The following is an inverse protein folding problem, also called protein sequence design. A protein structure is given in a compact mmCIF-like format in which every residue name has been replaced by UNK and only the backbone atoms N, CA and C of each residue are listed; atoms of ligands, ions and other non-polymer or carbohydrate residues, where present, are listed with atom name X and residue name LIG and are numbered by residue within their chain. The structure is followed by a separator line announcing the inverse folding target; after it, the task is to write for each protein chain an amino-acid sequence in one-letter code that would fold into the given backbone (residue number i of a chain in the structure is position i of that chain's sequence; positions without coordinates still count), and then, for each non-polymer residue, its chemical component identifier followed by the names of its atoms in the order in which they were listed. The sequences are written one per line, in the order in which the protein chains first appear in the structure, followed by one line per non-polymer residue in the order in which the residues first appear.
data_IF_685261920713
#
_entry.id   IF_685261920713
#
_cell.length_a   1.000
_cell.length_b   1.000
_cell.length_c   1.000
_cell.angle_alpha   90.00
_cell.angle_beta   90.00
_cell.angle_gamma   90.00
#
_symmetry.space_group_name_H-M   'P 1'
#
loop_
_entity.id
_entity.type
_entity.pdbx_description
1 polymer ?
#
# COMPACT_ATOMS: atom_id res chain seq x y z
N UNK A 1 -17.55 11.23 1.51
CA UNK A 1 -16.61 12.75 1.06
C UNK A 1 -15.43 12.74 1.75
N UNK A 2 -14.08 12.31 1.29
CA UNK A 2 -13.11 13.37 1.71
C UNK A 2 -12.64 14.14 0.73
N UNK A 3 -12.67 15.34 0.76
CA UNK A 3 -12.34 16.25 -0.19
C UNK A 3 -10.62 16.47 0.41
N UNK A 4 -9.51 15.89 0.08
CA UNK A 4 -8.19 16.00 -0.19
C UNK A 4 -7.54 17.15 -0.71
N UNK A 5 -7.99 18.34 -0.10
CA UNK A 5 -7.52 19.68 -0.83
C UNK A 5 -6.28 19.85 -0.45
N UNK A 6 -5.53 18.85 0.37
CA UNK A 6 -4.35 19.10 0.61
C UNK A 6 -3.52 18.35 0.07
N UNK A 7 -2.27 18.55 -0.46
CA UNK A 7 -1.15 17.86 -1.60
C UNK A 7 0.29 17.91 -0.60
N UNK A 8 0.42 16.61 -0.60
CA UNK A 8 1.63 16.54 -0.02
C UNK A 8 2.63 16.35 -1.19
N UNK A 9 3.30 17.02 -1.91
CA UNK A 9 4.27 17.35 -2.74
C UNK A 9 5.92 16.81 -2.62
N UNK A 10 6.51 15.61 -2.78
CA UNK A 10 7.71 15.05 -2.68
C UNK A 10 9.01 14.71 -3.74
N UNK A 11 9.47 15.88 -3.97
CA UNK A 11 10.97 15.97 -4.74
C UNK A 11 11.60 15.05 -4.98
N UNK A 12 12.21 14.50 -6.24
CA UNK A 12 12.81 12.99 -6.19
C UNK A 12 14.63 12.90 -5.25
N UNK A 13 14.99 14.32 -4.88
CA UNK A 13 15.75 14.38 -3.82
C UNK A 13 15.25 14.18 -2.31
N UNK A 14 13.98 14.18 -1.89
CA UNK A 14 13.41 13.91 -1.18
C UNK A 14 13.12 14.92 -0.49
N UNK A 15 13.00 16.15 -1.36
CA UNK A 15 12.80 18.19 -0.42
C UNK A 15 11.03 17.63 0.08
N UNK A 16 10.20 18.00 0.55
CA UNK A 16 9.28 18.18 0.86
C UNK A 16 8.31 19.32 0.47
N UNK A 17 7.02 19.90 0.12
CA UNK A 17 6.31 21.00 -0.04
C UNK A 17 4.82 20.38 0.17
N UNK A 18 4.24 21.25 1.08
CA UNK A 18 2.53 21.72 1.14
C UNK A 18 1.93 22.27 0.61
N UNK A 19 0.63 21.91 -0.68
CA UNK A 19 0.06 22.99 -1.86
C UNK A 19 -1.34 22.23 -1.34
N UNK A 20 -1.97 23.08 -2.03
CA UNK A 20 -3.38 22.14 -2.03
C UNK A 20 -4.11 22.20 -3.43
N UNK A 21 -5.60 21.85 -4.00
CA UNK A 21 -6.02 21.82 -4.93
C UNK A 21 -5.61 23.30 -6.00
N UNK A 22 -5.95 24.23 -5.03
CA UNK A 22 -6.34 25.40 -5.56
C UNK A 22 -4.67 26.62 -5.35
N UNK A 23 -4.01 25.85 -4.75
CA UNK A 23 -2.71 26.95 -4.65
C UNK A 23 -1.78 26.07 -4.56
N UNK A 24 -1.11 26.07 -5.88
CA UNK A 24 0.36 25.31 -6.38
C UNK A 24 1.28 25.83 -7.28
N UNK A 25 2.33 25.96 -7.51
CA UNK A 25 3.11 26.37 -8.50
C UNK A 25 3.06 25.65 -10.23
N UNK A 26 2.89 26.77 -10.67
CA UNK A 26 2.05 26.49 -12.24
C UNK A 26 3.34 25.59 -13.38
N UNK A 27 4.30 25.23 -12.26
CA UNK A 27 5.14 24.01 -13.14
C UNK A 27 4.61 22.65 -12.92
N UNK A 28 3.91 22.81 -11.60
CA UNK A 28 2.62 21.85 -11.24
C UNK A 28 1.85 20.93 -11.82
N UNK A 29 1.43 21.79 -12.74
CA UNK A 29 0.23 22.11 -13.33
C UNK A 29 -0.21 20.58 -14.08
N UNK A 30 0.60 20.12 -14.35
CA UNK A 30 0.03 18.93 -15.37
C UNK A 30 0.33 17.38 -14.31
N UNK A 31 0.73 17.59 -13.58
CA UNK A 31 0.88 16.59 -12.07
C UNK A 31 -0.44 16.84 -11.44
N UNK A 32 -0.68 17.69 -11.10
CA UNK A 32 -1.91 17.83 -10.27
C UNK A 32 -3.09 17.94 -10.73
N UNK A 33 -3.04 17.92 -12.56
CA UNK A 33 -4.61 17.38 -13.44
C UNK A 33 -4.43 15.82 -13.30
N UNK A 34 -3.44 15.39 -13.45
CA UNK A 34 -3.36 14.21 -13.63
C UNK A 34 -3.58 13.36 -11.91
N UNK A 35 -3.16 14.16 -10.82
CA UNK A 35 -4.23 13.33 -10.23
C UNK A 35 -5.06 13.81 -9.80
N UNK A 36 -5.68 14.76 -9.73
CA UNK A 36 -7.37 14.44 -10.14
C UNK A 36 -8.41 13.92 -11.04
N UNK A 37 -6.87 13.47 -12.13
CA UNK A 37 -7.98 12.24 -13.23
C UNK A 37 -8.43 11.16 -12.68
N UNK A 38 -6.85 10.51 -11.76
CA UNK A 38 -6.91 9.35 -11.31
C UNK A 38 -7.53 9.17 -10.17
N UNK A 39 -7.93 10.46 -8.85
CA UNK A 39 -8.67 10.50 -8.23
C UNK A 39 -10.25 10.26 -8.67
N UNK A 40 -10.55 10.78 -9.94
CA UNK A 40 -12.02 11.05 -10.02
C UNK A 40 -11.94 9.04 -10.65
N UNK A 41 -11.47 8.53 -11.08
CA UNK A 41 -11.06 7.26 -12.00
C UNK A 41 -11.35 6.38 -10.76
N UNK A 42 -10.78 6.32 -10.04
CA UNK A 42 -10.87 5.42 -8.51
C UNK A 42 -11.81 5.28 -7.65
N UNK A 43 -12.71 7.09 -7.88
CA UNK A 43 -13.80 6.88 -7.14
C UNK A 43 -14.80 6.72 -7.97
N UNK A 44 -14.60 6.28 -9.28
CA UNK A 44 -15.99 6.29 -10.02
C UNK A 44 -15.72 4.76 -10.42
N UNK A 45 -14.66 3.88 -10.44
CA UNK A 45 -14.91 2.63 -11.08
C UNK A 45 -14.30 1.84 -10.38
N UNK A 46 -13.99 2.05 -9.27
CA UNK A 46 -12.80 0.80 -8.47
C UNK A 46 -13.77 0.31 -6.71
N UNK A 47 -13.32 -0.63 -6.21
CA UNK A 47 -14.42 -0.82 -5.32
C UNK A 47 -13.33 -0.77 -3.99
N UNK A 48 -13.75 -0.09 -2.98
CA UNK A 48 -12.76 0.26 -1.77
C UNK A 48 -12.57 -1.29 -1.21
N UNK A 49 -11.60 -1.95 -1.71
CA UNK A 49 -10.51 -3.27 -0.44
C UNK A 49 -11.06 -2.67 0.84
N UNK A 50 -11.53 -3.49 1.91
CA UNK A 50 -11.05 -3.47 3.49
C UNK A 50 -12.22 -2.14 3.56
N UNK A 51 -13.18 -2.02 2.99
CA UNK A 51 -13.97 -0.98 3.36
C UNK A 51 -15.07 -0.81 4.24
N UNK A 52 -14.77 -2.19 5.10
CA UNK A 52 -15.69 -2.29 6.30
C UNK A 52 -14.98 -2.68 7.76
N UNK A 53 -13.53 -1.85 7.51
CA UNK A 53 -12.48 -2.28 8.54
C UNK A 53 -12.30 -0.69 8.78
N UNK A 54 -12.90 -0.82 10.38
CA UNK A 54 -13.02 0.88 10.80
C UNK A 54 -11.35 1.16 10.83
N UNK A 55 -11.50 2.47 10.69
CA UNK A 55 -10.24 3.24 10.62
C UNK A 55 -9.93 3.58 12.41
N UNK A 56 -8.54 3.56 12.53
CA UNK A 56 -8.33 3.52 14.26
C UNK A 56 -8.10 5.11 14.38
N UNK A 57 -8.53 5.79 15.27
CA UNK A 57 -8.66 7.38 15.91
C UNK A 57 -6.49 7.57 15.83
N UNK A 58 -6.13 6.68 15.88
CA UNK A 58 -3.92 6.79 15.53
C UNK A 58 -3.97 7.11 14.16
N UNK A 59 -4.51 6.03 13.25
CA UNK A 59 -4.23 6.18 11.81
C UNK A 59 -4.92 7.53 11.20
N UNK A 60 -5.43 8.18 11.94
CA UNK A 60 -5.66 9.88 11.44
C UNK A 60 -4.94 10.80 11.89
N UNK A 61 -4.30 10.71 13.17
CA UNK A 61 -2.94 11.73 13.48
C UNK A 61 -1.13 11.35 12.38
N UNK A 62 -1.38 9.96 11.97
CA UNK A 62 -0.21 9.09 11.76
C UNK A 62 -0.27 10.32 10.30
N UNK A 63 1.51 10.46 9.64
CA UNK A 63 2.07 11.11 8.63
C UNK A 63 1.24 9.68 7.30
N UNK A 64 0.56 10.81 6.42
CA UNK A 64 0.10 9.96 5.42
C UNK A 64 1.30 9.07 4.46
N UNK A 65 1.48 7.87 4.81
CA UNK A 65 2.75 7.11 3.79
C UNK A 65 2.06 7.18 2.57
N UNK A 66 2.95 7.31 1.53
CA UNK A 66 3.55 7.25 -0.01
C UNK A 66 3.98 6.26 -0.39
N UNK A 67 3.64 5.81 -2.05
CA UNK A 67 4.62 4.88 -2.74
C UNK A 67 5.96 5.01 -2.70
N UNK A 68 6.51 3.96 -2.38
CA UNK A 68 7.94 4.13 -2.39
C UNK A 68 8.49 3.33 -3.81
N UNK A 69 8.03 2.16 -3.84
CA UNK A 69 7.93 1.26 -4.83
C UNK A 69 6.88 0.39 -5.13
N UNK A 70 7.20 -0.06 -6.61
CA UNK A 70 5.63 -0.95 -6.42
C UNK A 70 6.22 -1.16 -8.32
N UNK A 71 5.88 -2.89 -8.23
CA UNK A 71 6.17 -3.26 -9.67
C UNK A 71 5.18 -4.88 -9.46
N UNK A 72 4.62 -4.70 -10.96
CA UNK A 72 3.89 -5.81 -11.58
C UNK A 72 4.69 -6.97 -11.78
N UNK A 73 4.24 -8.33 -11.49
CA UNK A 73 4.43 -9.21 -12.32
C UNK A 73 3.57 -10.02 -12.55
N UNK A 74 3.44 -11.04 -13.21
CA UNK A 74 2.49 -11.89 -14.17
C UNK A 74 1.65 -12.81 -13.10
N UNK A 75 2.21 -12.63 -11.47
CA UNK A 75 1.00 -13.95 -10.21
C UNK A 75 0.52 -12.20 -9.41
N UNK A 76 1.05 -11.01 -9.68
CA UNK A 76 0.77 -9.91 -8.27
C UNK A 76 1.25 -8.74 -9.18
N UNK A 77 0.56 -7.59 -8.43
CA UNK A 77 1.02 -6.24 -8.01
C UNK A 77 1.93 -6.29 -6.68
N UNK A 78 3.24 -5.72 -6.68
CA UNK A 78 3.73 -5.63 -5.30
C UNK A 78 3.51 -4.10 -5.14
N UNK A 79 3.55 -3.71 -4.17
CA UNK A 79 3.42 -2.21 -3.73
C UNK A 79 4.17 -1.73 -2.42
N UNK A 80 5.42 -1.43 -1.67
CA UNK A 80 5.72 -0.90 -0.42
C UNK A 80 5.78 0.59 -0.21
N UNK A 81 4.90 0.73 0.90
CA UNK A 81 4.98 1.99 1.45
C UNK A 81 5.95 2.65 2.08
N UNK A 82 6.12 4.19 2.13
CA UNK A 82 7.15 4.38 3.24
C UNK A 82 7.80 4.49 4.67
N UNK A 83 6.56 3.52 5.32
CA UNK A 83 6.08 3.12 6.76
C UNK A 83 6.76 1.91 6.43
N UNK A 84 7.03 0.96 5.48
CA UNK A 84 7.74 -0.23 5.79
C UNK A 84 6.68 -0.97 5.10
N UNK A 85 5.31 -0.64 5.39
CA UNK A 85 4.39 -1.61 5.26
C UNK A 85 4.03 -1.98 3.44
N UNK A 86 4.33 -3.32 3.36
CA UNK A 86 3.88 -3.81 1.82
C UNK A 86 3.01 -4.50 1.80
N UNK A 87 2.01 -3.99 0.46
CA UNK A 87 1.03 -4.37 -0.06
C UNK A 87 1.12 -5.38 -1.40
N UNK A 88 0.57 -6.78 -1.32
CA UNK A 88 0.58 -7.77 -2.82
C UNK A 88 -0.76 -7.88 -3.25
N UNK A 89 -1.12 -7.12 -3.94
CA UNK A 89 -2.37 -7.92 -5.03
C UNK A 89 -2.20 -8.96 -6.41
N UNK A 90 -2.44 -10.20 -5.79
CA UNK A 90 -2.59 -11.19 -6.43
C UNK A 90 -3.62 -11.17 -7.87
N UNK A 91 -3.68 -12.12 -8.87
CA UNK A 91 -4.21 -11.75 -9.43
C UNK A 91 -5.69 -13.12 -9.33
N UNK A 92 -5.55 -13.96 -8.17
CA UNK A 92 -6.37 -14.81 -7.96
C UNK A 92 -7.29 -13.76 -7.33
N UNK A 93 -7.57 -12.24 -6.90
CA UNK A 93 -7.80 -11.53 -6.31
C UNK A 93 -7.76 -11.63 -4.68
N UNK A 94 -7.01 -12.76 -4.17
CA UNK A 94 -6.08 -12.55 -2.90
C UNK A 94 -5.30 -11.63 -2.73
N UNK A 95 -5.25 -11.12 -1.28
CA UNK A 95 -4.20 -10.05 -0.66
C UNK A 95 -3.48 -10.07 0.65
N UNK A 96 -2.34 -9.77 0.27
CA UNK A 96 -1.48 -9.67 2.03
C UNK A 96 -1.02 -8.50 1.98
N UNK A 97 -1.23 -7.70 3.21
CA UNK A 97 -0.47 -6.72 3.93
C UNK A 97 0.05 -7.19 4.95
N UNK A 98 1.26 -6.89 4.73
CA UNK A 98 2.04 -7.17 5.40
C UNK A 98 2.87 -5.89 6.80
N UNK A 99 2.79 -5.68 8.17
CA UNK A 99 2.97 -4.73 8.93
C UNK A 99 4.53 -4.86 9.69
N UNK A 100 5.45 -4.85 9.42
CA UNK A 100 6.78 -4.80 10.27
C UNK A 100 6.62 -4.01 11.09
N UNK A 101 6.01 -2.60 11.64
CA UNK A 101 5.65 -2.04 13.06
C UNK A 101 4.80 -3.21 13.95
N UNK A 102 3.76 -4.05 13.51
CA UNK A 102 2.88 -5.46 14.12
C UNK A 102 3.56 -6.44 14.31
N UNK A 103 4.33 -6.83 13.70
CA UNK A 103 4.39 -7.72 13.32
C UNK A 103 4.03 -8.72 12.91
N UNK A 104 2.50 -8.43 11.83
CA UNK A 104 1.35 -8.84 11.33
C UNK A 104 1.30 -8.87 10.34
N UNK A 105 0.18 -9.70 9.96
CA UNK A 105 0.17 -9.98 8.36
C UNK A 105 -1.22 -10.05 8.07
N UNK A 106 -1.84 -8.53 7.24
CA UNK A 106 -3.67 -9.10 6.98
C UNK A 106 -3.73 -9.97 5.65
N UNK A 107 -4.62 -10.93 5.70
CA UNK A 107 -4.92 -11.79 4.53
C UNK A 107 -6.41 -11.06 4.02
N UNK A 108 -6.26 -10.80 2.81
CA UNK A 108 -7.78 -10.77 2.44
C UNK A 108 -8.20 -12.27 1.58
N UNK A 109 -9.07 -12.53 1.41
CA UNK A 109 -9.07 -14.08 0.65
C UNK A 109 -9.99 -13.37 -0.86
N UNK A 110 -10.55 -14.64 -1.45
CA UNK A 110 -11.50 -14.12 -2.76
C UNK A 110 -12.81 -13.81 -2.60
N UNK A 111 -13.26 -14.34 -1.37
CA UNK A 111 -14.43 -13.77 -0.69
C UNK A 111 -14.48 -12.54 0.14
N UNK A 112 -13.52 -11.43 0.39
CA UNK A 112 -13.23 -10.44 0.64
C UNK A 112 -13.16 -10.57 2.03
N UNK A 113 -13.27 -11.67 2.86
CA UNK A 113 -13.02 -11.72 4.19
C UNK A 113 -11.61 -11.47 4.50
N UNK A 114 -11.41 -10.22 5.69
CA UNK A 114 -10.47 -9.66 6.05
C UNK A 114 -10.03 -10.14 7.48
N UNK A 115 -9.09 -10.83 7.50
CA UNK A 115 -8.45 -11.38 8.63
C UNK A 115 -7.02 -10.72 8.98
N UNK A 116 -6.42 -10.29 10.57
CA UNK A 116 -5.07 -10.08 10.41
C UNK A 116 -4.70 -11.40 11.61
N UNK A 117 -3.52 -11.59 11.39
CA UNK A 117 -2.46 -12.24 11.82
C UNK A 117 -0.91 -11.78 12.46
N UNK A 118 -1.10 -12.22 13.81
CA UNK A 118 0.64 -12.15 14.09
C UNK A 118 1.12 -13.02 13.48
N UNK A 119 2.75 -12.85 13.32
CA UNK A 119 3.59 -13.74 12.35
C UNK A 119 3.93 -14.80 13.50
N UNK A 120 4.24 -14.15 15.18
CA UNK A 120 4.02 -15.39 16.26
C UNK A 120 3.32 -16.53 16.13
N UNK A 121 1.56 -16.36 15.86
CA UNK A 121 0.66 -16.95 16.20
C UNK A 121 0.84 -18.04 14.66
N UNK A 122 1.17 -17.41 13.66
CA UNK A 122 1.19 -18.27 12.09
C UNK A 122 2.09 -19.61 12.16
N UNK A 123 3.35 -18.89 13.26
CA UNK A 123 4.72 -19.76 13.79
C UNK A 123 3.90 -21.01 14.69
N UNK A 124 3.02 -20.72 15.70
CA UNK A 124 3.06 -21.90 16.57
C UNK A 124 1.96 -22.67 16.12
N UNK A 125 0.84 -21.97 15.41
CA UNK A 125 -0.15 -22.71 15.23
C UNK A 125 -0.75 -22.97 13.68
N UNK A 126 0.60 -22.89 13.20
CA UNK A 126 0.65 -22.87 11.38
C UNK A 126 -0.27 -21.49 10.80
N UNK A 127 -0.83 -21.50 9.59
CA UNK A 127 -1.77 -21.23 8.70
C UNK A 127 -2.13 -22.19 8.22
N UNK A 128 -3.38 -21.68 6.77
CA UNK A 128 -3.75 -22.04 5.74
C UNK A 128 -2.88 -22.25 5.07
N UNK A 129 -2.89 -22.99 3.74
CA UNK A 129 -1.87 -23.31 2.62
C UNK A 129 -1.68 -22.32 1.52
N UNK A 130 -2.55 -21.73 1.73
CA UNK A 130 -2.62 -20.64 0.57
C UNK A 130 -2.23 -19.29 1.37
N UNK A 131 -2.07 -19.33 2.14
CA UNK A 131 -1.67 -17.84 3.36
C UNK A 131 -0.29 -18.33 3.26
N UNK A 132 0.53 -19.65 3.47
CA UNK A 132 1.73 -20.00 3.78
C UNK A 132 2.68 -19.63 2.09
N UNK A 133 1.93 -19.92 0.98
CA UNK A 133 2.32 -19.86 -0.57
C UNK A 133 2.47 -18.35 -0.62
N UNK A 134 1.65 -17.69 -0.15
CA UNK A 134 1.22 -16.10 -0.44
C UNK A 134 2.53 -15.10 0.38
N UNK A 135 3.05 -15.85 1.50
CA UNK A 135 4.05 -15.30 2.70
C UNK A 135 5.42 -15.70 1.77
N UNK A 136 5.62 -16.99 1.45
CA UNK A 136 6.62 -17.62 0.96
C UNK A 136 7.13 -16.30 -0.62
N UNK A 137 6.14 -16.11 -1.31
CA UNK A 137 5.87 -15.39 -2.39
C UNK A 137 6.42 -14.10 -2.01
N UNK A 138 5.83 -13.57 -0.64
CA UNK A 138 6.33 -12.32 -0.02
C UNK A 138 7.44 -11.87 0.12
N UNK A 139 7.93 -12.77 0.84
CA UNK A 139 9.53 -13.24 1.28
C UNK A 139 10.70 -12.79 -0.25
N UNK A 140 10.56 -13.88 -0.80
CA UNK A 140 10.91 -13.96 -2.32
C UNK A 140 10.90 -12.28 -2.73
N UNK A 141 9.93 -11.73 -2.82
CA UNK A 141 9.60 -10.34 -3.54
C UNK A 141 10.51 -9.39 -2.59
N UNK A 142 10.20 -9.57 -1.74
CA UNK A 142 11.36 -8.77 -0.37
C UNK A 142 12.59 -8.56 -0.49
N UNK A 143 13.40 -9.77 -0.49
CA UNK A 143 14.99 -9.70 -0.55
C UNK A 143 15.37 -9.72 -1.54
N UNK A 144 14.61 -9.80 -3.30
CA UNK A 144 14.73 -9.45 -4.75
C UNK A 144 14.43 -7.56 -4.52
N UNK A 145 13.88 -7.09 -4.11
CA UNK A 145 14.17 -5.54 -3.92
C UNK A 145 15.26 -5.21 -2.60
N UNK A 146 15.52 -5.83 -1.76
CA UNK A 146 16.47 -5.25 -0.57
C UNK A 146 18.06 -5.84 -1.65
N UNK A 147 17.91 -6.27 -2.04
CA UNK A 147 19.23 -7.14 -3.29
C UNK A 147 19.83 -5.67 -3.93
N UNK A 148 18.68 -5.26 -4.49
CA UNK A 148 18.86 -4.15 -5.99
C UNK A 148 18.89 -3.30 -5.05
N UNK A 149 18.57 -2.39 -3.91
CA UNK A 149 19.34 -1.57 -2.84
C UNK A 149 20.65 -1.39 -2.41
N UNK A 150 21.09 -2.14 -2.51
CA UNK A 150 22.66 -2.86 -1.84
C UNK A 150 23.38 -2.88 -2.40
N UNK A 151 22.86 -2.76 -4.16
CA UNK A 151 23.88 -2.73 -5.45
C UNK A 151 24.22 -1.29 -5.90
N UNK A 152 23.32 -0.16 -5.59
CA UNK A 152 22.60 1.23 -6.51
C UNK A 152 23.92 2.33 -5.14
#
# INVERSE_FOLDING_TARGET
CFCCRNVHYIEREGTEHYYTMDNYPELLDKKFKLLTYFQRYMNEHLVKAGGKVPVRECDVLSRIPYMNHWFRTSSAVFMQLTNGTVQINFTNHTKVILCPLMMAVTYIDAEKNFRTFRYSTITEQGCCMQLGTNLKYALDKIQLTLSKREKQ
#
